data_IF_528118177597
#
_entry.id   IF_528118177597
#
_cell.length_a   1.000
_cell.length_b   1.000
_cell.length_c   1.000
_cell.angle_alpha   90.00
_cell.angle_beta   90.00
_cell.angle_gamma   90.00
#
_symmetry.space_group_name_H-M   'P 1'
#
loop_
_entity.id
_entity.type
_entity.pdbx_description
1 polymer ?
#
# COMPACT_ATOMS: atom_id res chain seq x y z
N UNK A 1 -6.12 -20.71 34.16
CA UNK A 1 -5.95 -22.00 32.78
C UNK A 1 -5.17 -21.02 32.05
N UNK A 2 -4.01 -20.97 31.66
CA UNK A 2 -3.57 -20.14 30.37
C UNK A 2 -3.81 -20.73 29.28
N UNK A 3 -4.22 -19.48 28.84
CA UNK A 3 -4.78 -19.54 27.10
C UNK A 3 -3.07 -19.54 26.46
N UNK A 4 -2.70 -20.88 25.98
CA UNK A 4 -1.70 -21.20 25.00
C UNK A 4 -1.81 -19.98 23.76
N UNK A 5 -1.12 -19.29 23.38
CA UNK A 5 -1.20 -18.20 22.12
C UNK A 5 -0.76 -19.55 21.44
N UNK A 6 -1.79 -19.53 20.24
CA UNK A 6 -1.68 -20.15 19.17
C UNK A 6 -0.05 -19.71 18.48
N UNK A 7 0.48 -20.97 17.92
CA UNK A 7 1.42 -20.61 17.35
C UNK A 7 1.59 -19.14 16.08
N UNK A 8 2.02 -17.84 16.16
CA UNK A 8 2.05 -17.27 15.27
C UNK A 8 2.56 -17.38 14.04
N UNK A 9 1.52 -17.56 13.10
CA UNK A 9 2.17 -17.92 11.69
C UNK A 9 3.33 -17.27 11.38
N UNK A 10 4.35 -17.60 10.56
CA UNK A 10 5.40 -16.54 10.13
C UNK A 10 4.61 -15.87 8.84
N UNK A 11 5.37 -14.37 8.95
CA UNK A 11 4.86 -13.83 8.02
C UNK A 11 5.45 -13.83 6.67
N UNK A 12 4.59 -13.72 5.95
CA UNK A 12 4.46 -13.24 4.36
C UNK A 12 5.69 -12.77 4.02
N UNK A 13 5.26 -11.21 4.22
CA UNK A 13 6.45 -10.19 4.39
C UNK A 13 6.71 -9.70 5.59
N UNK A 14 8.15 -9.04 5.54
CA UNK A 14 8.75 -8.38 6.57
C UNK A 14 9.42 -7.47 6.08
N UNK A 15 9.18 -5.61 7.02
CA UNK A 15 9.79 -4.83 6.08
C UNK A 15 10.72 -4.42 7.43
N UNK A 16 12.20 -4.27 7.00
CA UNK A 16 13.23 -3.70 8.51
C UNK A 16 13.27 -2.61 8.13
N UNK A 17 13.27 -1.59 8.92
CA UNK A 17 14.50 -0.15 8.73
C UNK A 17 14.48 -0.27 7.67
N UNK A 18 13.80 -0.08 6.58
CA UNK A 18 13.66 0.71 5.16
C UNK A 18 13.71 1.74 5.24
N UNK A 19 14.92 2.09 4.18
CA UNK A 19 15.13 3.42 3.85
C UNK A 19 15.19 3.60 2.22
N UNK A 20 14.71 4.40 1.86
CA UNK A 20 14.37 4.84 0.22
C UNK A 20 14.99 6.62 0.23
N UNK A 21 15.54 6.53 -0.03
CA UNK A 21 16.96 8.49 -0.07
C UNK A 21 16.86 8.82 -1.51
N UNK A 22 16.65 9.58 -2.36
CA UNK A 22 16.51 10.13 -3.55
C UNK A 22 17.44 11.14 -3.57
N UNK A 23 18.70 11.52 -4.31
CA UNK A 23 19.41 12.56 -4.21
C UNK A 23 18.64 13.10 -5.23
N UNK A 24 18.81 14.72 -5.01
CA UNK A 24 18.54 15.69 -5.30
C UNK A 24 19.89 16.36 -6.52
N UNK A 25 19.37 16.45 -7.43
CA UNK A 25 20.78 17.13 -8.44
C UNK A 25 20.53 18.37 -8.83
N UNK A 26 20.68 19.66 -8.83
CA UNK A 26 20.82 20.89 -9.80
C UNK A 26 22.13 21.33 -10.99
N UNK A 27 21.42 21.17 -11.86
CA UNK A 27 22.57 21.79 -13.17
C UNK A 27 22.46 21.17 -14.03
N UNK A 28 22.06 21.63 -15.58
CA UNK A 28 22.35 20.38 -16.96
C UNK A 28 23.77 19.74 -17.49
N UNK A 29 24.45 20.95 -17.12
CA UNK A 29 25.81 20.43 -17.64
C UNK A 29 27.00 19.79 -16.36
N UNK A 30 26.79 20.46 -15.18
CA UNK A 30 27.27 19.60 -13.76
C UNK A 30 26.19 19.64 -12.99
N UNK A 31 25.72 18.22 -12.96
CA UNK A 31 25.07 17.88 -11.71
C UNK A 31 25.74 17.35 -10.57
N UNK A 32 24.78 19.00 -9.50
CA UNK A 32 25.72 18.71 -8.20
C UNK A 32 24.70 18.36 -7.12
N UNK A 33 24.52 17.39 -6.59
CA UNK A 33 23.61 16.81 -5.02
C UNK A 33 23.38 17.88 -4.27
N UNK A 34 22.68 18.71 -4.39
CA UNK A 34 21.82 19.76 -3.42
C UNK A 34 21.28 19.15 -2.09
N UNK A 35 20.86 18.12 -2.66
CA UNK A 35 19.84 17.76 -1.15
C UNK A 35 19.25 16.33 -1.33
N UNK A 36 18.78 15.69 -0.38
CA UNK A 36 17.93 14.25 -0.28
C UNK A 36 16.88 14.31 0.26
N UNK A 37 15.92 13.59 -1.18
CA UNK A 37 14.38 13.26 -0.67
C UNK A 37 14.78 11.96 0.25
N UNK A 38 14.34 11.89 1.85
CA UNK A 38 13.89 11.06 2.53
C UNK A 38 12.24 10.36 2.33
N UNK A 39 12.17 10.05 1.01
CA UNK A 39 10.69 9.36 1.11
C UNK A 39 10.61 8.16 1.89
N UNK A 40 11.38 7.45 2.35
CA UNK A 40 10.92 6.14 3.05
C UNK A 40 12.59 6.60 4.27
N UNK A 41 12.34 6.38 5.51
CA UNK A 41 13.29 7.08 6.79
C UNK A 41 13.51 6.02 7.97
N UNK A 42 13.44 4.49 7.71
CA UNK A 42 13.14 3.73 8.19
C UNK A 42 11.68 3.39 8.98
N UNK A 43 11.23 2.64 8.19
CA UNK A 43 10.02 2.15 8.20
C UNK A 43 9.85 0.40 8.44
N UNK A 44 8.92 0.01 9.13
CA UNK A 44 8.86 -1.44 9.74
C UNK A 44 7.80 -2.06 9.86
N UNK A 45 6.98 -3.04 9.54
CA UNK A 45 6.19 -3.48 9.80
C UNK A 45 6.47 -5.04 9.08
N UNK A 46 4.54 -5.74 9.38
CA UNK A 46 4.98 -7.06 8.86
C UNK A 46 3.60 -7.58 8.22
N UNK A 47 3.60 -8.33 7.24
CA UNK A 47 2.06 -8.77 6.84
C UNK A 47 2.26 -10.29 6.75
N UNK A 48 1.14 -10.72 7.62
CA UNK A 48 1.24 -12.40 7.31
C UNK A 48 0.26 -12.71 6.59
N UNK A 49 0.55 -14.40 6.43
CA UNK A 49 -0.36 -15.04 5.18
C UNK A 49 -1.84 -14.93 5.36
N UNK A 50 -2.38 -14.19 4.19
CA UNK A 50 -4.10 -13.92 3.91
C UNK A 50 -4.91 -12.97 4.65
N UNK A 51 -3.58 -11.41 5.26
CA UNK A 51 -3.88 -10.76 5.59
C UNK A 51 -4.31 -9.45 4.68
N UNK A 52 -5.50 -8.55 4.84
CA UNK A 52 -4.89 -7.28 4.23
C UNK A 52 -4.62 -6.00 5.40
N UNK A 53 -3.45 -5.61 4.76
CA UNK A 53 -2.47 -4.63 5.76
C UNK A 53 -3.16 -3.63 4.84
N UNK A 54 -3.21 -2.31 5.60
CA UNK A 54 -3.62 -1.61 5.33
C UNK A 54 -1.94 -0.51 5.54
N UNK A 55 -1.70 0.34 4.25
CA UNK A 55 -0.42 1.90 4.36
C UNK A 55 -1.39 2.73 4.06
N UNK A 56 -1.64 3.68 4.74
CA UNK A 56 -2.23 5.23 4.76
C UNK A 56 -1.18 6.31 5.50
N UNK A 57 -2.03 7.36 4.86
CA UNK A 57 -1.38 8.63 5.37
C UNK A 57 -1.22 9.69 4.08
N UNK A 58 -1.13 11.12 4.34
CA UNK A 58 -0.77 11.69 3.51
C UNK A 58 -0.48 12.02 2.31
N UNK A 59 -1.09 12.65 1.32
CA UNK A 59 -0.07 12.29 0.00
C UNK A 59 1.13 12.67 -0.10
N UNK A 60 2.13 11.59 -0.55
CA UNK A 60 3.66 12.16 -0.56
C UNK A 60 4.38 11.50 0.70
N UNK A 61 3.40 11.43 1.89
CA UNK A 61 4.20 10.51 2.60
C UNK A 61 5.19 9.40 2.65
N UNK A 62 5.35 8.53 1.63
CA UNK A 62 6.11 7.82 1.09
C UNK A 62 5.85 6.29 0.68
N UNK A 63 4.26 6.34 0.99
CA UNK A 63 3.53 4.82 0.57
C UNK A 63 3.75 4.02 -0.49
N UNK A 64 3.59 5.00 -1.67
CA UNK A 64 3.77 4.25 -2.95
C UNK A 64 5.41 3.92 -3.10
N UNK A 65 5.82 4.99 -2.71
CA UNK A 65 7.44 4.08 -2.76
C UNK A 65 7.63 3.46 -1.66
N UNK A 66 7.14 2.78 -0.80
CA UNK A 66 7.67 1.70 0.08
C UNK A 66 6.83 0.55 -0.77
N UNK A 67 5.56 0.41 -1.30
CA UNK A 67 5.60 -0.07 -2.22
C UNK A 67 6.38 -0.36 -3.67
N UNK A 68 7.28 0.20 -4.08
CA UNK A 68 7.74 0.30 -5.01
C UNK A 68 8.64 -0.48 -4.55
N UNK A 69 9.42 -0.05 -3.25
CA UNK A 69 10.60 -0.88 -2.53
C UNK A 69 9.89 -2.33 -2.42
N UNK A 70 9.03 -2.67 -2.14
CA UNK A 70 8.62 -4.12 -1.91
C UNK A 70 8.80 -4.90 -3.36
N UNK A 71 8.11 -4.15 -4.47
CA UNK A 71 7.86 -5.07 -5.69
C UNK A 71 9.11 -4.70 -6.68
N UNK A 72 10.85 -4.19 -5.87
CA UNK A 72 11.78 -4.32 -6.40
C UNK A 72 11.89 -3.34 -7.88
N UNK A 73 10.66 -2.46 -7.98
CA UNK A 73 11.01 -1.70 -8.94
C UNK A 73 11.94 -0.30 -8.36
N UNK A 74 11.96 -0.14 -6.97
CA UNK A 74 12.87 0.92 -6.63
C UNK A 74 13.83 -0.35 -5.52
N UNK A 75 14.92 0.40 -6.03
CA UNK A 75 16.00 -0.39 -5.04
C UNK A 75 16.36 0.27 -3.85
N UNK A 76 16.23 -0.52 -2.71
CA UNK A 76 16.14 0.31 -1.25
C UNK A 76 17.53 0.76 -0.85
N UNK A 77 17.60 1.75 -0.33
CA UNK A 77 19.02 2.74 -0.08
C UNK A 77 19.52 1.77 1.34
N UNK A 78 18.85 1.26 1.84
CA UNK A 78 19.29 1.05 3.25
C UNK A 78 17.93 -0.39 3.97
N UNK A 79 18.33 -0.86 4.38
CA UNK A 79 17.26 -1.97 5.35
C UNK A 79 16.78 -3.32 4.56
N UNK A 80 16.09 -4.10 5.04
CA UNK A 80 15.65 -5.21 4.50
C UNK A 80 13.98 -5.70 3.73
N UNK A 81 13.88 -6.16 2.87
CA UNK A 81 12.35 -6.51 3.08
C UNK A 81 12.80 -8.20 2.70
N UNK A 82 11.93 -8.77 3.46
CA UNK A 82 12.11 -10.44 3.71
C UNK A 82 10.44 -11.26 3.52
N UNK A 83 10.89 -11.48 2.08
CA UNK A 83 9.47 -12.36 1.67
C UNK A 83 9.53 -13.78 1.62
N UNK A 84 8.57 -15.06 2.48
CA UNK A 84 8.83 -16.21 2.83
C UNK A 84 10.23 -16.10 3.04
N UNK A 85 10.69 -15.49 4.58
CA UNK A 85 12.30 -15.76 4.65
C UNK A 85 13.29 -15.26 3.94
N UNK A 86 13.06 -14.73 2.45
CA UNK A 86 14.18 -14.24 1.56
C UNK A 86 14.64 -12.83 1.18
N UNK A 87 15.56 -12.78 1.25
CA UNK A 87 16.32 -10.99 1.57
C UNK A 87 15.90 -11.04 0.14
N UNK A 88 14.86 -9.81 -0.31
CA UNK A 88 14.15 -9.55 -1.70
C UNK A 88 15.46 -8.25 -2.20
N UNK A 89 16.33 -7.58 -1.27
CA UNK A 89 17.07 -6.96 -1.93
C UNK A 89 18.35 -7.42 -2.29
N UNK A 90 18.66 -8.51 -1.81
CA UNK A 90 19.70 -9.13 -2.61
C UNK A 90 19.61 -10.18 -3.71
N UNK A 91 17.89 -10.57 -4.07
CA UNK A 91 17.88 -11.58 -5.08
C UNK A 91 17.54 -10.82 -6.39
N UNK A 92 18.40 -11.50 -7.12
CA UNK A 92 18.66 -11.33 -8.97
C UNK A 92 17.99 -12.12 -9.94
N UNK A 93 18.64 -11.16 -11.10
CA UNK A 93 18.12 -12.64 -12.28
C UNK A 93 17.04 -13.31 -12.48
N UNK A 94 17.15 -14.69 -12.63
CA UNK A 94 16.26 -15.57 -12.11
C UNK A 94 15.46 -15.77 -11.32
N UNK A 95 15.94 -15.50 -10.05
CA UNK A 95 15.86 -15.65 -8.48
C UNK A 95 14.09 -14.56 -8.59
N UNK A 96 14.91 -13.21 -8.75
CA UNK A 96 14.42 -12.06 -9.02
C UNK A 96 12.71 -12.05 -9.81
N UNK A 97 12.94 -12.94 -11.12
CA UNK A 97 12.13 -13.17 -11.76
C UNK A 97 10.79 -13.97 -11.25
N UNK A 98 11.50 -15.04 -10.75
CA UNK A 98 10.71 -15.90 -10.03
C UNK A 98 9.90 -15.67 -8.91
N UNK A 99 10.29 -14.65 -8.21
CA UNK A 99 9.42 -13.66 -7.17
C UNK A 99 8.97 -13.03 -7.93
N UNK A 100 9.01 -12.39 -8.72
CA UNK A 100 7.97 -11.71 -9.41
C UNK A 100 6.80 -12.21 -9.67
N UNK A 101 6.68 -13.87 -10.01
CA UNK A 101 5.46 -14.31 -10.27
C UNK A 101 4.65 -14.11 -8.87
N UNK A 102 5.66 -14.57 -7.86
CA UNK A 102 3.95 -14.40 -6.10
C UNK A 102 4.17 -13.43 -6.00
N UNK A 103 4.66 -12.19 -6.46
CA UNK A 103 4.90 -10.52 -5.79
C UNK A 103 3.93 -10.18 -6.94
N UNK A 104 2.61 -9.08 -7.31
CA UNK A 104 2.37 -8.48 -8.15
C UNK A 104 1.89 -7.33 -7.85
N UNK A 105 1.00 -6.31 -8.52
CA UNK A 105 0.72 -4.68 -8.21
C UNK A 105 -0.27 -5.01 -9.11
N UNK A 106 -1.34 -4.45 -8.53
CA UNK A 106 -2.25 -3.14 -8.83
C UNK A 106 -2.03 -1.74 -8.75
N UNK A 107 -2.09 -1.35 -9.57
CA UNK A 107 -1.71 0.18 -10.09
C UNK A 107 -2.66 1.26 -9.58
N UNK A 108 -2.87 2.42 -9.49
CA UNK A 108 -3.37 3.51 -8.89
C UNK A 108 -4.05 4.07 -10.22
N UNK A 109 -3.52 3.78 -11.03
CA UNK A 109 -4.17 4.67 -12.65
C UNK A 109 -4.01 3.52 -13.68
N UNK A 110 -5.33 3.08 -13.70
CA UNK A 110 -5.95 2.08 -15.04
C UNK A 110 -5.38 2.83 -16.01
N UNK A 111 -5.63 3.93 -16.83
CA UNK A 111 -5.20 4.84 -17.74
C UNK A 111 -3.93 3.94 -18.53
N UNK A 112 -2.98 4.47 -17.29
CA UNK A 112 -1.66 4.56 -17.81
C UNK A 112 -1.21 3.30 -17.09
N UNK A 113 -1.49 2.39 -16.94
CA UNK A 113 -0.90 0.87 -16.22
C UNK A 113 -1.46 -0.04 -17.39
N UNK A 114 -2.19 0.05 -18.40
CA UNK A 114 -2.66 -0.83 -19.05
C UNK A 114 -2.10 -0.36 -21.01
N UNK A 115 -1.24 -0.86 -21.87
CA UNK A 115 -0.71 -0.68 -23.00
C UNK A 115 -1.96 -0.15 -24.12
N UNK A 116 -2.43 0.68 -24.32
CA UNK A 116 -3.48 1.66 -25.20
C UNK A 116 -3.66 0.74 -26.43
N UNK A 117 -2.67 0.33 -27.23
CA UNK A 117 -2.41 -0.60 -27.95
C UNK A 117 -2.85 -1.66 -28.25
N UNK A 118 -3.12 -2.43 -27.28
CA UNK A 118 -3.00 -3.90 -27.20
C UNK A 118 -4.49 -4.24 -26.79
N UNK A 119 -4.98 -5.60 -27.24
CA UNK A 119 -6.29 -5.88 -26.67
C UNK A 119 -6.41 -6.00 -25.05
N UNK A 120 -7.04 -6.51 -24.40
CA UNK A 120 -7.35 -6.75 -23.30
C UNK A 120 -7.10 -8.07 -23.06
N UNK A 121 -7.25 -8.93 -23.97
CA UNK A 121 -6.77 -10.54 -23.82
C UNK A 121 -5.23 -10.49 -23.76
N UNK A 122 -4.43 -10.03 -24.61
CA UNK A 122 -3.30 -9.95 -24.92
C UNK A 122 -2.74 -9.38 -23.42
N UNK A 123 -3.28 -8.36 -22.80
CA UNK A 123 -2.59 -7.34 -21.80
C UNK A 123 -3.10 -8.59 -20.59
N UNK A 124 -3.81 -9.46 -20.84
CA UNK A 124 -3.64 -10.50 -19.55
C UNK A 124 -3.08 -11.27 -19.37
N UNK A 125 -2.90 -12.15 -20.97
CA UNK A 125 -1.54 -13.00 -21.19
C UNK A 125 -0.53 -12.47 -21.27
N UNK A 126 -0.28 -11.72 -21.45
CA UNK A 126 0.97 -11.09 -21.46
C UNK A 126 2.09 -11.53 -20.50
N UNK A 127 1.57 -11.46 -19.20
CA UNK A 127 2.59 -11.88 -17.79
C UNK A 127 2.88 -13.21 -18.23
N UNK A 128 1.71 -14.16 -18.34
CA UNK A 128 2.22 -15.83 -18.92
C UNK A 128 2.72 -16.15 -19.44
N UNK A 129 2.91 -15.17 -20.80
CA UNK A 129 3.68 -15.36 -22.00
C UNK A 129 5.41 -15.10 -21.21
N UNK A 130 5.57 -13.96 -20.87
CA UNK A 130 6.62 -13.46 -20.52
C UNK A 130 7.60 -14.33 -19.25
N UNK A 131 6.72 -15.51 -18.66
CA UNK A 131 7.30 -16.11 -17.41
C UNK A 131 7.35 -17.35 -17.97
N UNK A 132 6.75 -18.03 -19.71
CA UNK A 132 6.58 -18.97 -19.49
C UNK A 132 5.93 -19.85 -19.43
N UNK A 133 4.68 -19.39 -18.07
CA UNK A 133 3.24 -19.95 -17.97
C UNK A 133 2.89 -20.33 -18.81
N UNK A 134 2.07 -21.69 -18.96
CA UNK A 134 1.02 -21.80 -20.02
C UNK A 134 1.71 -21.87 -21.49
N UNK A 135 2.67 -22.29 -22.18
CA UNK A 135 2.83 -22.19 -23.38
C UNK A 135 1.68 -22.54 -24.60
N UNK A 136 0.93 -23.15 -24.37
CA UNK A 136 -0.21 -23.44 -25.18
C UNK A 136 -0.86 -22.08 -25.44
N UNK A 137 -1.40 -21.57 -26.88
CA UNK A 137 -1.27 -20.26 -26.77
C UNK A 137 -3.65 -20.57 -26.36
N UNK A 138 -4.35 -21.67 -26.34
CA UNK A 138 -5.65 -21.79 -26.07
C UNK A 138 -6.03 -21.93 -24.91
N UNK A 139 -4.98 -22.50 -24.11
CA UNK A 139 -5.10 -22.42 -22.84
C UNK A 139 -4.87 -21.20 -21.99
N UNK A 140 -4.04 -20.07 -22.73
CA UNK A 140 -3.68 -19.02 -21.92
C UNK A 140 -5.08 -18.33 -22.79
N UNK A 141 -5.68 -18.52 -23.35
CA UNK A 141 -6.85 -17.42 -23.93
C UNK A 141 -8.16 -18.68 -23.19
N UNK A 142 -7.99 -19.44 -22.83
CA UNK A 142 -9.18 -19.79 -21.37
C UNK A 142 -8.99 -19.44 -20.07
N UNK A 143 -7.50 -19.18 -20.13
CA UNK A 143 -7.03 -18.76 -18.53
C UNK A 143 -7.50 -17.29 -18.86
N UNK A 144 -7.37 -16.48 -19.59
CA UNK A 144 -7.58 -15.13 -19.72
C UNK A 144 -9.68 -14.54 -19.45
N UNK A 145 -10.33 -16.14 -20.24
CA UNK A 145 -11.81 -15.94 -19.91
C UNK A 145 -11.98 -16.17 -18.97
N UNK A 146 -11.59 -16.68 -17.71
CA UNK A 146 -11.65 -17.29 -16.55
C UNK A 146 -11.37 -16.26 -15.92
N UNK A 147 -10.71 -15.58 -16.08
CA UNK A 147 -9.76 -14.37 -15.24
C UNK A 147 -10.58 -13.07 -15.58
N UNK A 148 -11.06 -12.98 -16.78
CA UNK A 148 -12.18 -11.99 -16.85
C UNK A 148 -14.05 -12.19 -16.21
N UNK A 149 -14.21 -13.56 -16.38
CA UNK A 149 -15.56 -13.96 -15.64
C UNK A 149 -15.15 -13.86 -14.16
N UNK A 150 -14.44 -14.15 -13.69
CA UNK A 150 -13.81 -13.70 -12.38
C UNK A 150 -13.60 -12.66 -11.53
N UNK A 151 -13.06 -11.81 -12.43
CA UNK A 151 -13.21 -9.85 -12.39
C UNK A 151 -14.68 -9.28 -12.76
N UNK A 152 -15.76 -10.30 -12.87
CA UNK A 152 -16.82 -9.84 -13.07
C UNK A 152 -16.89 -8.71 -14.90
N UNK A 153 -16.17 -9.57 -15.65
CA UNK A 153 -16.71 -9.08 -17.01
C UNK A 153 -16.88 -10.23 -17.91
N UNK A 154 -17.22 -10.28 -19.27
CA UNK A 154 -17.32 -11.42 -19.80
C UNK A 154 -16.32 -11.32 -20.62
N UNK A 155 -16.23 -12.65 -21.03
CA UNK A 155 -15.28 -13.02 -22.13
C UNK A 155 -14.79 -12.45 -23.55
N UNK A 156 -16.03 -11.95 -23.94
CA UNK A 156 -16.49 -10.99 -24.75
C UNK A 156 -15.25 -9.52 -24.82
N UNK A 157 -14.84 -9.04 -23.46
CA UNK A 157 -14.04 -7.93 -23.61
C UNK A 157 -12.15 -8.05 -23.52
N UNK A 158 -12.54 -9.90 -24.21
CA UNK A 158 -11.07 -10.32 -24.70
C UNK A 158 -10.18 -9.67 -25.72
N UNK A 159 -11.60 -9.19 -26.43
CA UNK A 159 -11.38 -8.14 -28.02
C UNK A 159 -11.32 -7.00 -27.86
N UNK A 160 -11.71 -6.18 -26.82
CA UNK A 160 -11.77 -4.48 -27.07
C UNK A 160 -10.10 -4.28 -26.27
N UNK A 161 -10.14 -3.09 -26.33
CA UNK A 161 -8.99 -2.03 -26.63
C UNK A 161 -9.52 -1.50 -25.34
N UNK A 162 -8.71 -1.17 -24.27
CA UNK A 162 -8.68 -0.25 -23.26
C UNK A 162 -9.38 0.90 -23.69
N UNK A 163 -9.32 1.99 -24.40
CA UNK A 163 -9.88 2.96 -24.60
C UNK A 163 -11.44 2.76 -24.88
N UNK A 164 -12.04 1.83 -25.16
CA UNK A 164 -13.20 1.38 -25.13
C UNK A 164 -13.97 0.57 -23.92
N UNK A 165 -13.71 1.30 -22.70
CA UNK A 165 -13.50 0.57 -21.33
C UNK A 165 -13.84 2.29 -20.30
N UNK A 166 -14.72 1.82 -19.52
CA UNK A 166 -15.16 2.78 -18.49
C UNK A 166 -13.91 2.50 -17.31
N UNK A 167 -13.29 3.45 -16.63
CA UNK A 167 -12.69 3.49 -15.43
C UNK A 167 -12.01 1.84 -14.68
N UNK A 168 -13.59 2.06 -14.05
CA UNK A 168 -13.51 0.72 -13.31
C UNK A 168 -13.48 -0.69 -14.26
N UNK A 169 -13.95 -0.72 -15.51
CA UNK A 169 -13.66 -2.04 -16.20
C UNK A 169 -12.26 -2.18 -16.46
N UNK A 170 -11.28 -1.21 -16.89
CA UNK A 170 -10.06 -1.00 -16.92
C UNK A 170 -9.03 -1.46 -15.69
N UNK A 171 -10.10 -0.96 -14.37
CA UNK A 171 -9.39 -1.52 -13.17
C UNK A 171 -9.56 -2.88 -12.72
N UNK A 172 -10.73 -3.31 -13.09
CA UNK A 172 -11.04 -5.24 -13.45
C UNK A 172 -10.16 -5.83 -14.02
N UNK A 173 -9.66 -5.11 -15.33
CA UNK A 173 -8.82 -5.63 -16.52
C UNK A 173 -7.42 -5.80 -15.81
N UNK A 174 -6.97 -4.63 -14.71
CA UNK A 174 -5.48 -4.63 -14.01
C UNK A 174 -5.58 -5.80 -13.01
N UNK A 175 -6.48 -5.69 -12.22
CA UNK A 175 -7.05 -6.91 -11.48
C UNK A 175 -6.76 -8.17 -12.15
N UNK A 176 -7.29 -9.00 -13.01
CA UNK A 176 -7.36 -9.77 -13.67
C UNK A 176 -5.74 -10.07 -14.63
N UNK A 177 -4.82 -9.24 -14.89
CA UNK A 177 -3.68 -9.31 -15.28
C UNK A 177 -2.89 -9.39 -14.27
N UNK A 178 -3.24 -8.78 -12.64
CA UNK A 178 -2.49 -9.19 -11.71
C UNK A 178 -2.32 -10.60 -10.84
N UNK A 179 -3.47 -11.47 -11.20
CA UNK A 179 -4.00 -12.96 -11.44
C UNK A 179 -3.39 -13.75 -12.05
N UNK A 180 -2.83 -13.39 -13.43
CA UNK A 180 -2.78 -14.09 -14.54
C UNK A 180 -1.45 -15.00 -13.99
N UNK A 181 -0.60 -14.71 -12.98
CA UNK A 181 0.60 -15.54 -12.28
C UNK A 181 0.23 -16.32 -11.25
N UNK A 182 -1.15 -16.00 -10.94
CA UNK A 182 -1.81 -16.83 -9.79
C UNK A 182 -0.17 -16.42 -8.41
N UNK A 183 -0.61 -14.92 -7.61
CA UNK A 183 0.33 -14.72 -6.89
C UNK A 183 -0.11 -15.02 -5.68
N UNK A 184 0.57 -15.11 -4.97
CA UNK A 184 0.58 -15.09 -3.09
C UNK A 184 0.28 -13.65 -2.55
N UNK A 185 0.82 -12.80 -2.78
CA UNK A 185 0.88 -11.21 -2.80
C UNK A 185 0.49 -10.22 -3.81
N UNK A 186 -0.05 -9.12 -3.44
CA UNK A 186 -0.45 -8.41 -4.11
C UNK A 186 -0.31 -6.87 -3.23
N UNK A 187 0.37 -5.75 -3.93
CA UNK A 187 0.45 -4.91 -3.56
C UNK A 187 -0.58 -4.08 -4.87
N UNK A 188 -1.44 -3.34 -3.61
CA UNK A 188 -2.50 -2.41 -4.27
C UNK A 188 -2.32 -1.00 -3.91
N UNK A 189 -1.39 -0.43 -4.82
CA UNK A 189 -1.54 1.20 -4.64
C UNK A 189 -2.50 2.37 -5.44
N UNK A 190 -3.24 2.46 -4.01
CA UNK A 190 -4.28 3.50 -4.76
C UNK A 190 -5.34 2.60 -5.36
N UNK A 191 -5.91 1.55 -5.70
CA UNK A 191 -6.37 1.12 -6.51
C UNK A 191 -7.92 1.13 -7.04
N UNK A 192 -8.34 2.36 -6.19
CA UNK A 192 -9.63 2.70 -6.50
C UNK A 192 -9.79 4.36 -6.25
N UNK A 193 -8.88 5.30 -5.89
CA UNK A 193 -8.75 6.92 -5.86
C UNK A 193 -9.15 7.48 -7.14
N UNK A 194 -9.01 6.83 -8.59
CA UNK A 194 -9.77 7.17 -10.30
C UNK A 194 -10.66 6.91 -10.44
N UNK A 195 -11.38 6.40 -9.16
CA UNK A 195 -12.91 5.52 -9.51
C UNK A 195 -14.37 6.18 -8.76
N UNK A 196 -15.00 6.41 -9.07
CA UNK A 196 -16.45 6.82 -8.56
C UNK A 196 -16.69 5.94 -7.54
N UNK A 197 -16.93 6.90 -6.45
CA UNK A 197 -17.64 6.27 -4.98
C UNK A 197 -18.46 4.61 -5.16
N UNK A 198 -19.69 4.78 -5.88
CA UNK A 198 -20.06 3.30 -6.40
C UNK A 198 -19.37 2.01 -6.80
N UNK A 199 -17.89 2.62 -7.74
CA UNK A 199 -17.43 1.88 -8.94
C UNK A 199 -16.16 1.54 -7.69
N UNK A 200 -16.10 2.23 -6.67
CA UNK A 200 -14.93 1.79 -5.86
C UNK A 200 -15.42 1.12 -4.98
N UNK A 201 -16.41 0.95 -4.10
CA UNK A 201 -17.57 0.20 -3.43
C UNK A 201 -17.53 -1.57 -3.99
N UNK A 202 -17.51 -1.57 -5.64
CA UNK A 202 -17.62 -2.72 -6.82
C UNK A 202 -16.40 -3.68 -6.59
N UNK A 203 -15.06 -2.27 -6.37
CA UNK A 203 -14.14 -2.95 -6.45
C UNK A 203 -13.33 -3.18 -5.31
N UNK A 204 -13.58 -2.50 -4.57
CA UNK A 204 -12.86 -2.66 -2.75
C UNK A 204 -14.05 -4.81 -2.88
N UNK A 205 -15.16 -4.76 -2.93
CA UNK A 205 -15.65 -6.30 -2.54
C UNK A 205 -15.31 -7.06 -3.71
N UNK A 206 -14.66 -7.33 -4.62
CA UNK A 206 -14.26 -8.15 -5.60
C UNK A 206 -12.55 -7.87 -4.87
N UNK A 207 -12.07 -7.14 -4.54
CA UNK A 207 -10.52 -7.65 -4.06
C UNK A 207 -10.45 -8.36 -2.57
N UNK A 208 -12.31 -8.46 -1.81
CA UNK A 208 -12.34 -8.90 -0.69
C UNK A 208 -12.73 -10.75 -1.15
N UNK A 209 -13.17 -10.46 -2.35
CA UNK A 209 -13.25 -11.93 -2.84
C UNK A 209 -12.72 -12.57 -3.37
N UNK A 210 -11.37 -11.83 -4.06
CA UNK A 210 -10.67 -12.56 -4.70
C UNK A 210 -9.40 -13.21 -3.44
N UNK A 211 -9.17 -12.68 -2.25
CA UNK A 211 -8.62 -12.50 -1.19
C UNK A 211 -9.01 -13.83 -0.73
N UNK A 212 -10.89 -13.93 -0.33
CA UNK A 212 -11.35 -15.54 -0.15
C UNK A 212 -11.29 -16.50 -0.62
N UNK A 213 -11.07 -16.14 -1.99
CA UNK A 213 -11.44 -17.28 -3.30
C UNK A 213 -9.67 -17.75 -3.35
N UNK A 214 -8.68 -17.44 -3.38
CA UNK A 214 -7.73 -17.60 -3.78
C UNK A 214 -6.52 -17.39 -2.79
N UNK A 215 -6.65 -17.12 -1.57
CA UNK A 215 -6.05 -17.12 -0.53
C UNK A 215 -4.98 -16.00 -0.41
N UNK A 216 -5.22 -14.75 -1.23
CA UNK A 216 -4.23 -13.33 -1.35
C UNK A 216 -4.03 -12.83 -0.24
N UNK A 217 -2.57 -12.49 -0.29
CA UNK A 217 -2.09 -11.71 0.79
C UNK A 217 -2.24 -10.06 0.07
N UNK A 218 -2.72 -8.81 0.85
CA UNK A 218 -2.42 -7.96 0.37
C UNK A 218 -1.70 -7.01 1.22
N UNK A 219 -0.89 -6.13 0.52
CA UNK A 219 -0.29 -4.55 0.72
C UNK A 219 -1.33 -3.46 0.56
N UNK A 220 -2.37 -2.89 1.21
CA UNK A 220 -3.49 -2.07 0.56
C UNK A 220 -2.58 -0.65 1.13
N UNK A 221 -2.32 0.11 -0.01
CA UNK A 221 -1.70 1.36 0.03
C UNK A 221 -3.33 2.64 -0.05
N UNK A 222 -3.49 3.28 0.68
CA UNK A 222 -4.81 4.28 0.55
C UNK A 222 -5.07 5.36 1.09
N UNK A 223 -5.38 6.68 0.43
CA UNK A 223 -5.82 7.90 1.15
C UNK A 223 -6.85 7.39 2.14
N UNK A 224 -8.05 6.69 1.74
CA UNK A 224 -9.52 7.06 2.01
C UNK A 224 -9.80 5.98 3.06
N UNK A 225 -9.40 6.25 4.08
CA UNK A 225 -9.69 5.71 5.54
C UNK A 225 -11.33 4.51 5.59
N UNK A 226 -12.15 5.22 5.23
CA UNK A 226 -13.26 4.37 5.15
C UNK A 226 -12.97 2.88 4.41
N UNK A 227 -12.77 3.20 3.21
CA UNK A 227 -12.08 1.84 2.65
C UNK A 227 -11.35 1.19 3.27
N UNK A 228 -9.93 1.54 4.25
CA UNK A 228 -8.83 0.93 4.94
C UNK A 228 -9.61 0.41 6.05
N UNK A 229 -10.72 1.06 6.29
CA UNK A 229 -11.57 0.21 7.73
C UNK A 229 -12.54 -1.15 7.59
N UNK A 230 -12.55 -0.84 6.05
CA UNK A 230 -13.65 -2.21 5.49
C UNK A 230 -13.02 -3.39 5.30
N UNK A 231 -11.66 -3.11 4.75
CA UNK A 231 -10.70 -4.26 3.45
C UNK A 231 -9.87 -4.76 4.69
N UNK A 232 -9.20 -3.64 5.53
CA UNK A 232 -8.17 -4.13 6.51
C UNK A 232 -8.11 -4.73 7.66
N UNK A 233 -7.25 -5.42 7.72
CA UNK A 233 -7.09 -6.24 9.68
C UNK A 233 -5.91 -5.36 10.06
N UNK A 234 -4.90 -5.07 9.87
CA UNK A 234 -4.27 -4.21 10.46
C UNK A 234 -3.94 -3.16 9.30
N UNK A 235 -3.72 -1.63 9.93
CA UNK A 235 -3.29 -0.78 9.60
C UNK A 235 -2.17 -0.29 9.87
N UNK A 236 -0.92 0.51 8.94
CA UNK A 236 0.23 0.96 9.69
C UNK A 236 -0.52 2.89 9.04
N UNK A 237 0.01 3.92 9.74
CA UNK A 237 -0.22 5.12 9.55
C UNK A 237 0.63 5.40 9.31
N UNK A 238 1.11 6.51 8.01
CA UNK A 238 2.64 6.76 7.62
C UNK A 238 2.88 8.08 7.61
N UNK A 239 3.57 9.09 7.81
CA UNK A 239 3.86 10.04 8.16
C UNK A 239 5.37 10.48 7.64
N UNK A 240 5.37 11.39 6.51
CA UNK A 240 7.01 11.92 5.97
C UNK A 240 8.16 11.01 6.50
N UNK A 241 7.57 9.57 5.48
CA UNK A 241 8.57 8.24 5.25
C UNK A 241 8.18 7.61 6.48
N UNK A 242 7.79 7.80 7.30
CA UNK A 242 7.92 7.06 8.80
C UNK A 242 6.55 6.51 9.01
N UNK A 243 6.52 4.97 9.75
CA UNK A 243 5.44 4.23 10.60
C UNK A 243 5.45 5.34 11.59
N UNK A 244 4.06 5.84 11.86
CA UNK A 244 3.87 7.06 13.40
C UNK A 244 2.85 6.23 14.40
N UNK A 245 2.21 4.98 13.60
CA UNK A 245 1.07 4.44 14.52
C UNK A 245 0.94 2.97 13.59
N UNK A 246 0.49 1.88 14.01
CA UNK A 246 0.20 1.03 13.67
C UNK A 246 -0.42 -0.32 14.93
N UNK A 247 -1.94 -0.29 14.49
CA UNK A 247 -2.79 -1.40 14.96
C UNK A 247 -3.35 -2.10 14.00
N UNK A 248 -4.38 -3.33 14.87
CA UNK A 248 -5.70 -3.76 14.45
C UNK A 248 -6.57 -2.69 13.94
N UNK A 249 -7.14 -2.60 12.88
CA UNK A 249 -8.33 -2.19 12.18
C UNK A 249 -8.94 -1.20 13.33
N UNK A 250 -9.83 -2.37 14.00
CA UNK A 250 -10.71 -1.56 15.07
C UNK A 250 -10.28 -1.12 15.99
N UNK A 251 -9.27 -1.27 16.43
CA UNK A 251 -8.50 -0.58 17.52
C UNK A 251 -8.39 0.75 17.40
N UNK A 252 -7.07 0.62 15.75
CA UNK A 252 -6.89 1.92 15.36
C UNK A 252 -8.04 2.98 14.91
N UNK A 253 -8.57 2.29 14.85
CA UNK A 253 -10.15 3.38 14.13
C UNK A 253 -10.80 3.85 15.70
N UNK A 254 -10.92 3.38 16.51
CA UNK A 254 -12.00 3.40 18.05
C UNK A 254 -11.09 4.10 18.90
N UNK A 255 -9.63 3.73 18.91
CA UNK A 255 -8.78 4.24 20.08
C UNK A 255 -7.30 4.44 19.32
N UNK A 256 -7.06 5.58 18.75
CA UNK A 256 -6.03 6.04 17.70
C UNK A 256 -5.22 6.71 19.01
N UNK A 257 -4.28 6.40 19.03
CA UNK A 257 -3.46 7.02 19.54
C UNK A 257 -2.23 8.07 19.70
N UNK A 258 -1.92 7.95 18.33
CA UNK A 258 -0.76 9.26 18.01
C UNK A 258 -1.83 10.33 17.36
N UNK A 259 -1.63 11.54 17.64
CA UNK A 259 -1.86 12.81 17.39
C UNK A 259 -2.20 13.12 16.03
N UNK A 260 -1.36 12.42 14.86
CA UNK A 260 -1.85 12.35 13.91
C UNK A 260 -2.59 11.65 12.91
N UNK A 261 -2.35 10.37 13.75
CA UNK A 261 -4.11 9.48 13.46
C UNK A 261 -5.09 10.09 13.72
N UNK A 262 -5.54 10.82 15.17
CA UNK A 262 -6.22 11.17 15.50
C UNK A 262 -7.01 12.67 14.70
N UNK A 263 -5.86 13.44 14.44
CA UNK A 263 -6.14 14.27 13.54
C UNK A 263 -6.71 13.99 12.14
N UNK A 264 -5.92 12.73 11.45
CA UNK A 264 -6.40 12.02 10.05
C UNK A 264 -7.32 11.20 10.31
N UNK A 265 -7.97 10.69 11.33
CA UNK A 265 -9.12 9.81 11.34
C UNK A 265 -10.19 11.37 11.38
N UNK A 266 -10.21 12.37 12.41
CA UNK A 266 -11.13 13.03 12.31
C UNK A 266 -11.54 13.95 10.85
N UNK A 267 -10.39 14.08 9.93
CA UNK A 267 -10.72 14.33 8.78
C UNK A 267 -11.65 13.40 7.74
N UNK A 268 -12.37 12.30 8.21
CA UNK A 268 -13.08 11.64 7.82
C UNK A 268 -14.55 12.29 7.41
N UNK A 269 -15.49 12.47 6.28
CA UNK A 269 -16.74 12.78 6.92
C UNK A 269 -17.75 11.54 7.61
N UNK A 270 -18.48 11.79 8.41
CA UNK A 270 -19.21 10.92 8.63
C UNK A 270 -20.46 11.32 7.53
N UNK A 271 -21.27 10.05 7.19
CA UNK A 271 -22.34 10.47 6.27
C UNK A 271 -23.80 10.49 6.74
N UNK A 272 -23.65 10.88 8.65
CA UNK A 272 -24.76 11.20 8.81
C UNK A 272 -24.56 12.72 9.44
N UNK A 273 -25.58 13.73 9.10
CA UNK A 273 -25.37 15.41 8.82
C UNK A 273 -26.18 15.75 10.34
N UNK A 274 -26.15 14.57 11.31
CA UNK A 274 -26.45 15.39 12.59
C UNK A 274 -25.31 15.20 13.61
N UNK A 275 -24.77 14.01 13.13
CA UNK A 275 -23.56 13.86 13.76
C UNK A 275 -22.32 14.20 13.55
N UNK A 276 -22.24 14.55 12.05
CA UNK A 276 -21.19 16.07 11.45
C UNK A 276 -21.21 17.06 12.34
N UNK A 277 -22.64 17.40 12.61
CA UNK A 277 -22.79 19.29 12.87
C UNK A 277 -22.54 18.74 14.37
N UNK A 278 -22.64 18.35 14.93
CA UNK A 278 -21.71 18.07 16.50
C UNK A 278 -20.56 17.62 16.48
N UNK A 279 -19.80 17.65 15.59
CA UNK A 279 -17.95 16.91 15.95
C UNK A 279 -17.46 18.02 16.16
N UNK A 280 -16.34 17.77 16.83
CA UNK A 280 -15.24 19.05 17.27
C UNK A 280 -14.16 18.67 15.77
N UNK A 281 -14.36 19.15 14.76
CA UNK A 281 -13.32 19.00 13.47
C UNK A 281 -12.46 19.46 14.12
N UNK A 282 -10.97 19.27 14.37
CA UNK A 282 -10.14 20.03 14.10
C UNK A 282 -9.32 19.72 13.42
N UNK A 283 -9.06 20.43 12.17
CA UNK A 283 -7.83 19.74 11.08
C UNK A 283 -6.61 19.77 11.59
N UNK A 284 -5.88 19.59 10.93
CA UNK A 284 -4.28 19.75 11.20
C UNK A 284 -3.76 20.40 10.90
N UNK A 285 -3.08 21.38 11.87
CA UNK A 285 -3.11 22.52 11.26
C UNK A 285 -1.40 22.77 10.56
N UNK A 286 -0.99 23.67 9.97
CA UNK A 286 0.23 23.91 8.99
C UNK A 286 0.09 22.90 7.77
N UNK A 287 1.37 23.46 7.02
CA UNK A 287 1.71 22.54 5.60
C UNK A 287 2.72 21.10 6.46
N UNK A 288 2.36 20.18 5.09
CA UNK A 288 3.63 19.23 5.40
C UNK A 288 5.10 19.50 5.26
N UNK A 289 5.97 19.15 6.69
CA UNK A 289 7.17 19.79 6.20
C UNK A 289 7.78 18.95 4.96
N UNK A 290 9.19 19.51 4.57
CA UNK A 290 9.95 18.92 3.42
C UNK A 290 10.49 18.09 3.79
N UNK A 291 10.41 16.80 2.47
CA UNK A 291 11.03 15.70 2.83
C UNK A 291 12.69 15.80 2.85
N UNK A 292 13.22 16.99 2.24
CA UNK A 292 14.32 17.01 1.79
C UNK A 292 15.22 17.68 3.24
N UNK A 293 14.36 18.52 4.23
CA UNK A 293 14.45 18.90 5.12
C UNK A 293 13.54 18.33 6.40
N UNK A 294 13.36 17.32 7.14
CA UNK A 294 12.80 16.95 7.47
C UNK A 294 12.92 17.32 9.23
N UNK A 295 11.84 18.02 10.39
CA UNK A 295 12.19 18.41 11.43
C UNK A 295 13.25 17.70 12.25
N UNK A 296 13.40 18.06 12.57
CA UNK A 296 14.57 17.49 14.12
C UNK A 296 13.41 16.90 15.33
N UNK A 297 14.05 15.72 15.57
CA UNK A 297 12.97 15.01 16.42
C UNK A 297 12.10 14.29 15.95
N UNK A 298 11.00 14.27 16.62
CA UNK A 298 9.48 14.15 16.13
C UNK A 298 9.06 14.45 14.91
N UNK A 299 8.82 14.29 13.74
CA UNK A 299 8.74 14.71 12.68
C UNK A 299 7.38 15.74 12.37
N UNK A 300 6.24 15.26 13.37
CA UNK A 300 5.12 15.40 13.21
C UNK A 300 4.96 16.43 14.59
N UNK A 301 6.09 17.14 14.94
CA UNK A 301 6.26 18.05 16.15
C UNK A 301 5.65 19.22 15.43
N UNK A 302 5.79 20.58 14.64
CA UNK A 302 5.50 21.31 14.10
C UNK A 302 3.81 21.71 13.65
N UNK A 303 3.26 20.46 13.55
CA UNK A 303 1.87 20.60 13.24
C UNK A 303 0.91 19.83 14.73
N UNK A 304 1.80 19.06 15.56
CA UNK A 304 1.40 18.02 16.69
C UNK A 304 0.31 19.61 17.56
N UNK A 305 -0.70 19.57 18.00
CA UNK A 305 -1.23 19.91 19.29
C UNK A 305 -0.83 19.75 20.58
N UNK A 306 0.33 18.01 20.89
CA UNK A 306 0.27 18.71 22.13
C UNK A 306 1.82 18.21 22.53
N UNK A 307 2.46 19.09 21.39
CA UNK A 307 4.01 18.96 21.09
C UNK A 307 4.59 19.77 22.69
N UNK A 308 6.00 18.95 23.03
CA UNK A 308 6.40 19.66 23.99
C UNK A 308 8.21 19.87 23.58
N UNK A 309 8.82 20.68 24.10
CA UNK A 309 10.40 20.38 23.68
C UNK A 309 10.88 19.60 23.56
N UNK A 310 10.38 18.51 24.13
CA UNK A 310 11.32 16.97 24.02
C UNK A 310 11.22 16.53 22.44
N UNK A 311 9.58 16.72 21.94
CA UNK A 311 9.52 16.39 20.82
C UNK A 311 10.15 16.98 19.66
N UNK A 312 11.16 18.50 19.67
CA UNK A 312 11.88 18.75 18.89
C UNK A 312 13.30 18.90 18.76
N UNK A 313 13.46 17.81 20.57
CA UNK A 313 14.96 17.26 20.26
C UNK A 313 15.17 15.94 19.66
N UNK A 314 14.19 14.79 20.30
CA UNK A 314 14.10 13.41 20.57
C UNK A 314 13.53 12.99 19.25
N UNK A 315 13.57 11.82 18.91
CA UNK A 315 12.90 10.95 17.96
C UNK A 315 12.20 9.95 18.66
N UNK A 316 11.13 9.67 18.85
CA UNK A 316 10.35 8.32 19.47
C UNK A 316 10.21 7.49 18.54
N UNK A 317 11.06 6.56 19.52
CA UNK A 317 10.49 5.20 19.05
C UNK A 317 9.53 4.83 19.33
N UNK A 318 9.36 3.73 17.89
CA UNK A 318 8.54 2.75 18.00
C UNK A 318 8.33 1.84 19.12
N UNK A 319 7.05 1.76 20.08
CA UNK A 319 6.98 1.36 20.72
C UNK A 319 5.79 0.79 21.35
N UNK A 320 5.34 -0.43 21.49
CA UNK A 320 4.14 -1.48 21.78
C UNK A 320 3.52 -0.90 23.25
N UNK A 321 2.40 -0.07 22.96
CA UNK A 321 1.68 0.53 24.21
C UNK A 321 0.52 -0.25 24.85
N UNK A 322 0.30 -0.97 23.74
CA UNK A 322 -0.94 -2.14 24.25
C UNK A 322 -0.47 -3.08 23.41
N UNK A 323 -0.96 -4.38 23.41
CA UNK A 323 -0.56 -5.81 22.82
C UNK A 323 -1.02 -5.47 21.16
N UNK A 324 -0.24 -5.68 20.65
CA UNK A 324 -0.54 -5.47 18.82
C UNK A 324 -0.73 -3.58 18.37
N UNK A 325 -0.67 -2.94 19.76
CA UNK A 325 -0.29 -1.30 19.02
C UNK A 325 0.42 -0.83 19.19
N UNK A 326 1.10 -0.32 18.03
CA UNK A 326 2.54 0.12 18.23
C UNK A 326 2.31 1.73 17.70
N UNK A 327 3.06 2.28 18.70
CA UNK A 327 2.86 4.04 18.78
C UNK A 327 4.55 4.94 18.75
N UNK A 328 5.23 5.79 17.72
CA UNK A 328 5.77 6.52 17.83
C UNK A 328 5.79 7.87 18.50
N UNK A 329 5.38 7.78 19.26
CA UNK A 329 4.82 8.92 20.10
C UNK A 329 5.14 8.84 21.88
N UNK A 330 6.12 9.14 22.67
CA UNK A 330 6.73 9.62 23.99
C UNK A 330 5.80 10.60 24.72
N UNK A 331 4.48 10.95 24.30
CA UNK A 331 3.81 11.30 25.37
C UNK A 331 2.41 10.68 25.25
N UNK A 332 2.25 9.56 24.80
CA UNK A 332 0.87 8.43 24.54
C UNK A 332 1.58 7.76 25.80
N UNK A 333 0.47 7.13 26.81
CA UNK A 333 0.63 6.22 27.39
C UNK A 333 -0.77 5.45 27.81
#
# INVERSE_FOLDING_TARGET
MSEAEAPREAPLLEVRGLHMHFPVSEGIVRSKVVGTVKAVDGVDFVVRRGETMGLVGESGCGKTTTGRCILRLERPTAGQIIYDGVDMAQVEGKALRDLRQKVQVIFQDPYSSLNPRMKVGDIIAEPMYVHGIEPDAAKRLARVYELLTVCGLGPRFADRYPHEMSGGQRQRVGIARALALNPEFIVCDEPVSALDVSIQAQVVNLLEDLRAKFGLTYLFIAHDLSVVRHLCQRVAVMYLGRVVEQADSDTLFDMPLHPYTQALLAAVPIPDPMVEQGRDFRPVRGEVPSPINPPSGCVFHPRCPKAVDRCKQVRPEPREVRPGHIVACDEVH
#
